data_IF_588128403520
#
_entry.id   IF_588128403520
#
_cell.length_a   1.000
_cell.length_b   1.000
_cell.length_c   1.000
_cell.angle_alpha   90.00
_cell.angle_beta   90.00
_cell.angle_gamma   90.00
#
_symmetry.space_group_name_H-M   'P 1'
#
loop_
_entity.id
_entity.type
_entity.pdbx_description
1 polymer ?
#
# COMPACT_ATOMS: atom_id res chain seq x y z
N UNK A 1 -34.51 -25.89 25.74
CA UNK A 1 -34.22 -24.51 25.84
C UNK A 1 -33.58 -24.05 26.79
N UNK A 2 -32.36 -24.45 27.31
CA UNK A 2 -31.38 -23.61 27.83
C UNK A 2 -30.86 -21.96 27.72
N UNK A 3 -31.07 -21.27 29.01
CA UNK A 3 -31.04 -20.05 28.81
C UNK A 3 -29.57 -19.61 28.40
N UNK A 4 -29.67 -18.68 27.20
CA UNK A 4 -27.97 -18.08 27.10
C UNK A 4 -27.42 -17.26 28.17
N UNK A 5 -26.60 -17.65 28.82
CA UNK A 5 -25.57 -16.39 29.45
C UNK A 5 -24.73 -15.99 28.57
N UNK A 6 -25.00 -14.64 28.20
CA UNK A 6 -24.21 -13.74 27.55
C UNK A 6 -23.14 -13.15 28.09
N UNK A 7 -22.89 -13.52 29.02
CA UNK A 7 -21.64 -12.96 30.17
C UNK A 7 -20.27 -13.30 29.86
N UNK A 8 -19.95 -14.71 29.12
CA UNK A 8 -18.90 -15.17 28.92
C UNK A 8 -18.17 -15.38 28.09
N UNK A 9 -17.23 -14.87 27.18
CA UNK A 9 -16.41 -15.25 26.05
C UNK A 9 -16.55 -16.45 26.21
N UNK A 10 -15.54 -17.60 26.86
CA UNK A 10 -15.68 -18.70 27.47
C UNK A 10 -16.59 -19.79 26.79
N UNK A 11 -18.05 -19.48 26.22
CA UNK A 11 -19.02 -20.38 26.45
C UNK A 11 -19.35 -19.87 24.53
N UNK A 12 -18.00 -19.90 23.60
CA UNK A 12 -18.14 -19.07 22.32
C UNK A 12 -16.93 -19.99 21.77
N UNK A 13 -15.75 -20.45 22.03
CA UNK A 13 -14.59 -20.42 21.60
C UNK A 13 -15.11 -22.79 21.87
N UNK A 14 -14.09 -22.75 20.34
CA UNK A 14 -14.29 -24.65 20.05
C UNK A 14 -13.06 -25.17 21.40
N UNK A 15 -12.08 -24.43 21.23
CA UNK A 15 -10.65 -24.83 21.74
C UNK A 15 -10.10 -23.84 22.24
N UNK A 16 -9.80 -23.18 23.65
CA UNK A 16 -8.98 -22.59 24.12
C UNK A 16 -7.85 -22.80 24.73
N UNK A 17 -6.64 -22.14 24.01
CA UNK A 17 -4.98 -22.56 24.60
C UNK A 17 -4.15 -21.81 25.07
N UNK A 18 -4.04 -21.56 26.16
CA UNK A 18 -3.61 -20.84 26.86
C UNK A 18 -4.34 -20.37 27.52
N UNK A 19 -4.39 -19.04 27.85
CA UNK A 19 -5.14 -18.00 28.84
C UNK A 19 -5.56 -16.35 27.94
N UNK A 20 -6.31 -16.14 28.44
CA UNK A 20 -7.02 -14.56 27.98
C UNK A 20 -6.38 -13.26 28.37
N UNK A 21 -4.74 -13.50 28.20
CA UNK A 21 -3.70 -12.36 28.92
C UNK A 21 -2.40 -12.80 28.69
N UNK A 22 -1.15 -12.19 28.22
CA UNK A 22 -0.42 -12.57 27.80
C UNK A 22 0.53 -13.25 29.07
N UNK A 23 0.02 -13.32 30.17
CA UNK A 23 0.87 -13.91 31.45
C UNK A 23 0.00 -15.07 31.25
N UNK A 24 -0.36 -15.73 30.92
CA UNK A 24 -0.80 -17.05 30.91
C UNK A 24 -1.00 -17.65 29.84
N UNK A 25 0.25 -18.29 29.31
CA UNK A 25 0.67 -18.64 27.88
C UNK A 25 0.46 -20.10 27.99
N UNK A 26 0.05 -20.67 27.09
CA UNK A 26 0.82 -22.28 26.53
C UNK A 26 2.01 -21.73 25.42
N UNK A 27 2.71 -22.78 25.49
CA UNK A 27 4.14 -23.45 25.43
C UNK A 27 4.30 -24.49 24.40
N UNK A 28 4.68 -24.20 23.26
CA UNK A 28 5.00 -25.52 22.52
C UNK A 28 4.09 -26.30 21.92
N UNK A 29 3.00 -25.97 22.10
CA UNK A 29 2.01 -26.25 21.83
C UNK A 29 1.36 -26.41 20.00
N UNK A 30 1.56 -27.70 19.62
CA UNK A 30 0.87 -28.32 17.82
C UNK A 30 -0.33 -28.11 18.02
N UNK A 31 -0.70 -27.49 17.35
CA UNK A 31 -2.51 -28.33 16.70
C UNK A 31 -2.26 -28.35 15.30
N UNK A 32 -2.44 -30.11 14.70
CA UNK A 32 -2.17 -30.43 13.64
C UNK A 32 -3.23 -31.06 12.86
N UNK A 33 -3.50 -31.24 11.94
CA UNK A 33 -4.29 -32.42 11.28
C UNK A 33 -5.59 -32.57 11.68
N UNK A 34 -6.17 -31.23 12.08
CA UNK A 34 -7.89 -31.20 12.50
C UNK A 34 -8.96 -30.61 11.68
N UNK A 35 -9.96 -31.02 11.96
CA UNK A 35 -11.11 -30.26 10.52
C UNK A 35 -12.05 -29.89 12.18
N UNK A 36 -12.05 -28.32 12.35
CA UNK A 36 -12.73 -27.43 12.81
C UNK A 36 -14.27 -26.55 11.89
N UNK A 37 -15.03 -27.24 12.10
CA UNK A 37 -16.60 -27.36 11.19
C UNK A 37 -17.59 -26.60 11.91
N UNK A 38 -18.21 -25.45 11.56
CA UNK A 38 -19.86 -25.19 12.10
C UNK A 38 -19.67 -24.67 13.61
N UNK A 39 -18.46 -23.43 13.69
CA UNK A 39 -18.64 -22.87 15.01
C UNK A 39 -19.48 -21.63 15.00
N UNK A 40 -20.65 -21.63 16.09
CA UNK A 40 -21.34 -20.58 15.50
C UNK A 40 -21.48 -19.56 16.40
N UNK A 41 -20.78 -19.64 17.52
CA UNK A 41 -20.69 -18.43 18.20
C UNK A 41 -19.13 -18.44 18.48
N UNK A 42 -18.14 -17.99 18.42
CA UNK A 42 -17.08 -17.52 18.53
C UNK A 42 -15.70 -18.79 17.64
N UNK A 43 -14.71 -18.18 18.03
CA UNK A 43 -13.74 -18.93 17.47
C UNK A 43 -13.37 -20.44 17.37
N UNK A 44 -12.65 -20.89 16.21
CA UNK A 44 -12.28 -22.54 16.42
C UNK A 44 -11.33 -22.37 17.18
N UNK A 45 -9.99 -21.49 17.14
CA UNK A 45 -9.12 -21.19 18.31
C UNK A 45 -9.02 -20.26 18.71
N UNK A 46 -8.76 -20.00 20.22
CA UNK A 46 -8.02 -18.55 20.95
C UNK A 46 -7.46 -19.30 22.04
N UNK A 47 -6.79 -17.89 22.70
CA UNK A 47 -5.59 -17.77 23.24
C UNK A 47 -4.41 -17.19 23.50
N UNK A 48 -3.41 -17.50 23.74
CA UNK A 48 -2.11 -16.83 23.79
C UNK A 48 -1.24 -17.78 24.01
N UNK A 49 -0.02 -17.62 23.54
CA UNK A 49 0.50 -18.61 23.57
C UNK A 49 2.62 -18.05 23.38
N UNK A 50 3.77 -19.28 23.34
CA UNK A 50 4.92 -18.79 22.47
C UNK A 50 5.06 -20.05 21.38
N UNK A 51 5.42 -20.22 20.96
CA UNK A 51 5.94 -21.47 19.88
C UNK A 51 4.77 -22.17 19.66
N UNK A 52 3.55 -21.55 19.34
CA UNK A 52 2.68 -22.14 18.85
C UNK A 52 2.11 -22.52 17.28
N UNK A 53 1.84 -23.57 17.16
CA UNK A 53 2.00 -23.88 15.83
C UNK A 53 0.28 -23.95 15.41
N UNK A 54 -0.08 -24.00 13.92
CA UNK A 54 -1.24 -24.62 13.35
C UNK A 54 -1.04 -25.13 11.97
N UNK A 55 -1.13 -25.94 12.25
CA UNK A 55 -0.56 -27.34 11.24
C UNK A 55 -1.33 -28.09 10.29
N UNK A 56 -1.59 -27.54 9.00
CA UNK A 56 -2.23 -28.98 7.91
C UNK A 56 -3.53 -29.27 8.21
N UNK A 57 -4.48 -27.74 8.87
CA UNK A 57 -6.07 -28.29 8.91
C UNK A 57 -6.92 -27.78 9.10
N UNK A 58 -8.13 -28.24 8.83
CA UNK A 58 -9.49 -27.63 8.19
C UNK A 58 -10.52 -26.64 8.76
N UNK A 59 -10.56 -25.34 8.39
CA UNK A 59 -11.24 -24.53 9.17
C UNK A 59 -12.40 -24.01 8.31
N UNK A 60 -13.48 -24.62 8.58
CA UNK A 60 -14.74 -23.96 7.68
C UNK A 60 -16.22 -23.66 8.44
N UNK A 61 -16.37 -22.41 8.21
CA UNK A 61 -17.61 -22.37 8.38
C UNK A 61 -18.16 -21.68 9.77
N UNK A 62 -17.00 -20.72 10.38
CA UNK A 62 -17.25 -19.96 11.34
C UNK A 62 -18.11 -18.63 11.76
N UNK A 63 -18.62 -18.70 12.52
CA UNK A 63 -19.92 -17.61 12.61
C UNK A 63 -20.95 -18.11 11.60
N UNK A 64 -21.98 -17.23 12.42
CA UNK A 64 -23.41 -17.57 11.47
C UNK A 64 -24.01 -16.15 11.59
N UNK A 65 -24.51 -15.60 10.57
CA UNK A 65 -25.65 -14.81 10.25
C UNK A 65 -26.76 -14.35 11.36
N UNK A 66 -26.37 -13.22 11.99
CA UNK A 66 -27.02 -12.97 12.92
C UNK A 66 -25.99 -13.30 14.50
N UNK A 67 -25.36 -13.87 14.57
CA UNK A 67 -24.21 -13.93 15.55
C UNK A 67 -23.94 -12.61 16.16
N UNK A 68 -24.41 -12.41 17.44
CA UNK A 68 -23.81 -11.29 18.51
C UNK A 68 -22.60 -10.57 17.78
N UNK A 69 -21.48 -11.10 17.46
CA UNK A 69 -19.93 -10.69 16.71
C UNK A 69 -19.68 -11.55 15.62
N UNK A 70 -19.25 -11.04 14.56
CA UNK A 70 -18.30 -11.63 13.72
C UNK A 70 -17.44 -12.87 14.49
N UNK A 71 -17.13 -13.66 13.84
CA UNK A 71 -16.12 -14.88 14.60
C UNK A 71 -14.24 -14.80 13.36
N UNK A 72 -13.59 -15.32 13.89
CA UNK A 72 -12.06 -15.43 13.37
C UNK A 72 -12.48 -17.23 13.47
N UNK A 73 -11.49 -18.01 12.31
CA UNK A 73 -11.36 -19.44 12.52
C UNK A 73 -10.59 -19.21 13.64
N UNK A 74 -9.45 -18.40 13.51
CA UNK A 74 -8.26 -18.18 14.87
C UNK A 74 -8.19 -17.27 15.45
N UNK A 75 -7.95 -16.80 16.44
CA UNK A 75 -7.34 -15.57 17.15
C UNK A 75 -6.49 -15.99 18.09
N UNK A 76 -5.39 -15.47 17.82
CA UNK A 76 -4.45 -16.17 18.69
C UNK A 76 -2.82 -14.94 18.64
N UNK A 77 -2.80 -14.65 19.95
CA UNK A 77 -1.89 -13.54 20.83
C UNK A 77 -0.65 -14.69 20.86
N UNK A 78 0.72 -13.69 21.04
CA UNK A 78 1.73 -13.99 21.89
C UNK A 78 2.81 -14.52 20.59
N UNK A 79 3.69 -15.08 20.84
CA UNK A 79 4.84 -15.35 20.24
C UNK A 79 5.43 -16.69 19.24
N UNK A 80 6.47 -16.37 18.60
CA UNK A 80 6.54 -17.83 17.96
C UNK A 80 5.41 -18.51 16.99
N UNK A 81 4.33 -17.81 16.85
CA UNK A 81 3.55 -18.34 15.91
C UNK A 81 3.60 -18.94 14.73
N UNK A 82 2.87 -20.15 14.36
CA UNK A 82 3.81 -20.74 12.83
C UNK A 82 2.11 -20.82 12.61
N UNK A 83 1.25 -20.54 11.49
CA UNK A 83 -0.06 -20.89 10.74
C UNK A 83 0.25 -21.09 9.59
N UNK A 84 0.50 -22.77 9.19
CA UNK A 84 0.88 -23.05 7.56
C UNK A 84 0.21 -24.32 7.42
N UNK A 85 -0.12 -24.35 6.15
CA UNK A 85 -0.78 -25.63 5.17
C UNK A 85 -2.20 -25.47 5.57
N UNK A 86 -2.70 -24.23 5.80
CA UNK A 86 -4.36 -24.79 6.60
C UNK A 86 -4.96 -24.04 5.39
N UNK A 87 -6.37 -24.69 5.79
CA UNK A 87 -7.47 -24.65 4.72
C UNK A 87 -8.45 -23.49 5.92
N UNK A 88 -8.74 -22.44 5.36
CA UNK A 88 -9.74 -21.76 5.55
C UNK A 88 -11.03 -21.39 5.02
N UNK A 89 -12.52 -21.93 5.06
CA UNK A 89 -12.92 -21.42 4.05
C UNK A 89 -14.73 -20.55 5.06
N UNK A 90 -14.94 -19.75 4.28
CA UNK A 90 -16.03 -19.33 4.91
C UNK A 90 -16.11 -18.55 6.29
N UNK A 91 -15.27 -17.43 6.91
CA UNK A 91 -15.12 -17.16 8.75
C UNK A 91 -16.63 -15.96 8.16
N UNK A 92 -16.78 -15.47 9.02
CA UNK A 92 -17.48 -14.34 9.24
C UNK A 92 -16.82 -12.83 9.58
N UNK A 93 -15.72 -12.93 10.05
CA UNK A 93 -14.39 -12.23 10.32
C UNK A 93 -13.53 -12.61 9.31
N UNK A 94 -12.09 -13.26 10.33
CA UNK A 94 -10.84 -13.00 9.79
C UNK A 94 -10.87 -14.59 9.45
N UNK A 95 -9.84 -15.07 9.18
CA UNK A 95 -9.25 -16.79 8.88
C UNK A 95 -8.18 -16.66 9.59
N UNK A 96 -7.45 -15.92 10.03
CA UNK A 96 -6.89 -15.95 10.90
C UNK A 96 -6.81 -13.90 11.93
N UNK A 97 -6.87 -14.16 12.61
CA UNK A 97 -6.41 -13.11 13.44
C UNK A 97 -5.25 -13.26 14.51
N UNK A 98 -4.68 -11.82 14.69
CA UNK A 98 -3.51 -11.91 15.78
C UNK A 98 -3.51 -10.92 16.69
N UNK A 99 -3.63 -10.66 17.66
CA UNK A 99 -3.29 -9.34 18.68
C UNK A 99 -1.96 -9.52 19.85
N UNK A 100 -1.25 -8.44 19.70
CA UNK A 100 0.15 -8.29 20.36
C UNK A 100 0.84 -9.37 20.05
N UNK A 101 0.82 -9.65 18.74
CA UNK A 101 2.31 -10.65 18.36
C UNK A 101 3.90 -10.43 17.68
N UNK A 102 4.63 -11.49 18.34
CA UNK A 102 5.75 -11.14 17.74
C UNK A 102 6.47 -12.36 17.31
N UNK A 103 7.60 -12.43 16.65
CA UNK A 103 7.97 -13.73 15.28
C UNK A 103 6.79 -14.76 14.70
N UNK A 104 6.16 -13.95 13.95
CA UNK A 104 4.91 -14.84 13.31
C UNK A 104 5.28 -15.59 11.70
N UNK A 105 4.95 -16.82 11.19
CA UNK A 105 5.43 -17.12 10.30
C UNK A 105 4.01 -17.47 9.60
N UNK A 106 3.32 -17.07 8.71
CA UNK A 106 1.66 -17.59 8.42
C UNK A 106 2.11 -17.93 6.05
N UNK A 107 2.18 -19.23 6.58
CA UNK A 107 2.67 -19.42 4.96
C UNK A 107 1.66 -20.54 4.56
N UNK A 108 1.89 -20.86 3.19
CA UNK A 108 0.97 -21.92 2.33
C UNK A 108 -0.57 -22.22 2.86
N UNK A 109 -1.44 -21.45 3.24
CA UNK A 109 -2.37 -21.41 3.50
C UNK A 109 -3.46 -21.14 2.48
N UNK A 110 -4.13 -21.58 2.51
CA UNK A 110 -5.73 -21.14 1.43
C UNK A 110 -6.59 -20.83 1.97
N UNK A 111 -7.14 -19.78 1.84
CA UNK A 111 -7.94 -18.83 2.17
C UNK A 111 -9.08 -18.69 1.23
N UNK A 112 -10.31 -19.09 1.74
CA UNK A 112 -11.48 -19.22 0.59
C UNK A 112 -12.84 -18.40 1.00
N UNK A 113 -12.89 -16.99 0.42
CA UNK A 113 -14.40 -16.50 1.83
C UNK A 113 -13.84 -16.09 2.89
N UNK A 114 -12.94 -15.14 2.98
CA UNK A 114 -12.97 -14.50 4.43
C UNK A 114 -14.10 -13.61 4.81
N UNK A 115 -15.04 -13.27 5.67
CA UNK A 115 -15.66 -12.67 5.96
C UNK A 115 -15.66 -10.71 5.60
N UNK A 116 -14.68 -10.54 6.29
CA UNK A 116 -13.93 -9.31 6.62
C UNK A 116 -12.50 -9.54 6.41
N UNK A 117 -11.73 -9.97 6.64
CA UNK A 117 -10.05 -9.89 6.33
C UNK A 117 -9.80 -11.29 6.11
N UNK A 118 -8.59 -11.93 5.19
CA UNK A 118 -8.09 -12.84 5.31
C UNK A 118 -7.34 -13.47 6.38
N UNK A 119 -6.43 -11.95 6.72
CA UNK A 119 -5.18 -12.09 7.76
C UNK A 119 -5.56 -10.34 8.42
N UNK A 120 -5.25 -10.74 9.92
CA UNK A 120 -5.53 -9.53 10.50
C UNK A 120 -4.54 -9.47 11.41
N UNK A 121 -3.48 -8.11 11.93
CA UNK A 121 -3.08 -7.87 12.80
C UNK A 121 -3.35 -6.91 13.52
N UNK A 122 -3.26 -6.68 14.65
CA UNK A 122 -3.17 -5.87 15.86
C UNK A 122 -4.27 -5.19 16.61
N UNK A 123 -3.93 -4.98 17.81
CA UNK A 123 -5.07 -4.39 18.49
C UNK A 123 -4.28 -3.09 19.06
N UNK A 124 -5.15 -1.83 19.55
CA UNK A 124 -4.90 -0.44 19.38
C UNK A 124 -3.79 -0.20 20.75
N UNK A 125 -2.61 0.43 20.55
CA UNK A 125 -1.60 0.15 21.68
C UNK A 125 -0.74 -0.81 21.52
N UNK A 126 -0.99 -1.85 20.83
CA UNK A 126 0.59 -2.93 20.79
C UNK A 126 1.19 -2.39 19.91
N UNK A 127 2.34 -3.46 19.93
CA UNK A 127 3.32 -3.45 18.90
C UNK A 127 3.26 -5.12 18.13
N UNK A 128 3.03 -5.25 17.15
CA UNK A 128 3.23 -6.26 16.53
C UNK A 128 4.61 -6.13 15.49
N UNK A 129 5.39 -7.58 15.68
CA UNK A 129 6.69 -7.49 15.22
C UNK A 129 7.09 -8.87 14.60
N UNK A 130 8.02 -8.57 13.39
CA UNK A 130 8.54 -9.19 12.95
C UNK A 130 7.88 -10.97 12.67
N UNK A 131 6.72 -10.41 11.35
CA UNK A 131 6.03 -11.06 10.62
C UNK A 131 6.33 -11.41 9.27
N UNK A 132 5.73 -12.39 8.70
CA UNK A 132 6.31 -12.84 7.58
C UNK A 132 4.92 -13.99 6.93
N UNK A 133 4.39 -13.60 6.75
CA UNK A 133 2.91 -13.55 5.56
C UNK A 133 3.55 -13.99 3.99
N UNK A 134 3.62 -15.45 3.72
CA UNK A 134 4.16 -16.00 2.69
C UNK A 134 3.45 -17.07 1.76
N UNK A 135 3.38 -16.96 0.34
CA UNK A 135 3.11 -18.39 -0.08
C UNK A 135 1.79 -18.88 0.09
N UNK A 136 0.95 -17.48 0.54
CA UNK A 136 -0.45 -17.78 0.79
C UNK A 136 -1.68 -17.62 -0.49
N UNK A 137 -2.74 -18.49 -0.30
CA UNK A 137 -3.55 -18.22 -1.45
C UNK A 137 -4.92 -17.89 -0.69
N UNK A 138 -5.32 -16.23 -1.56
CA UNK A 138 -6.33 -15.90 -0.85
C UNK A 138 -7.37 -15.86 -2.04
N UNK A 139 -8.31 -16.34 -1.79
CA UNK A 139 -9.30 -16.56 -3.00
C UNK A 139 -11.17 -15.86 -2.42
N UNK A 140 -11.34 -14.80 -2.30
CA UNK A 140 -12.03 -14.32 -1.61
C UNK A 140 -13.36 -13.64 -2.70
N UNK A 141 -14.55 -14.32 -2.53
CA UNK A 141 -15.78 -13.81 -3.28
C UNK A 141 -16.72 -12.83 -2.43
N UNK A 142 -16.49 -13.19 -0.89
CA UNK A 142 -16.65 -11.82 -0.35
C UNK A 142 -15.90 -10.53 -0.28
N UNK A 143 -16.25 -9.32 0.62
CA UNK A 143 -16.28 -8.00 0.11
C UNK A 143 -15.25 -8.35 1.69
N UNK A 144 -14.10 -8.39 1.68
CA UNK A 144 -12.72 -7.84 2.45
C UNK A 144 -11.32 -7.72 2.61
N UNK A 145 -10.87 -7.11 3.44
CA UNK A 145 -9.28 -7.65 3.13
C UNK A 145 -8.35 -8.62 2.59
N UNK A 146 -7.19 -8.40 2.05
CA UNK A 146 -6.87 -9.79 1.84
C UNK A 146 -5.59 -9.66 3.20
N UNK A 147 -4.83 -9.07 3.65
CA UNK A 147 -3.93 -8.61 4.69
C UNK A 147 -4.67 -7.23 5.33
N UNK A 148 -4.67 -7.25 6.38
CA UNK A 148 -4.98 -6.16 7.81
C UNK A 148 -3.86 -5.88 8.87
N UNK A 149 -3.33 -4.94 8.56
CA UNK A 149 -2.71 -4.43 10.10
C UNK A 149 -3.11 -2.94 9.89
N UNK A 150 -4.21 -3.20 10.53
CA UNK A 150 -4.95 -0.92 10.81
C UNK A 150 -4.98 -0.89 12.39
N UNK A 151 -4.30 -1.42 13.34
CA UNK A 151 -4.64 -0.82 14.73
C UNK A 151 -3.21 -1.52 15.58
N UNK A 152 -2.27 -0.38 15.66
CA UNK A 152 -1.12 -0.69 16.54
C UNK A 152 -0.06 -0.50 15.79
N UNK A 153 1.18 -0.10 16.49
CA UNK A 153 2.68 -0.49 15.41
C UNK A 153 3.26 -1.45 14.92
N UNK A 154 3.39 -1.62 14.07
CA UNK A 154 4.17 -2.51 13.01
C UNK A 154 5.31 -2.62 13.04
N UNK A 155 6.85 -3.67 13.24
CA UNK A 155 7.78 -3.38 12.78
C UNK A 155 8.57 -4.74 11.81
N UNK A 156 8.95 -4.70 11.18
CA UNK A 156 9.64 -5.64 10.37
C UNK A 156 8.50 -6.52 9.65
N UNK A 157 7.28 -6.11 8.81
CA UNK A 157 6.38 -6.75 8.20
C UNK A 157 6.88 -7.28 6.86
N UNK A 158 7.32 -8.74 6.49
CA UNK A 158 7.06 -9.07 5.11
C UNK A 158 5.81 -9.67 4.17
N UNK A 159 5.55 -8.96 3.53
CA UNK A 159 4.14 -9.70 2.69
C UNK A 159 4.59 -10.46 1.34
N UNK A 160 4.98 -11.99 1.25
CA UNK A 160 5.77 -12.08 -0.19
C UNK A 160 5.45 -13.27 -0.44
N UNK A 161 5.20 -13.27 -1.92
CA UNK A 161 5.20 -14.65 -2.96
C UNK A 161 3.67 -15.08 -3.11
N UNK A 162 2.63 -14.19 -2.60
CA UNK A 162 1.16 -14.69 -2.14
C UNK A 162 0.63 -14.05 -3.35
N UNK A 163 -0.20 -15.09 -3.76
CA UNK A 163 -1.84 -15.09 -4.48
C UNK A 163 -2.88 -14.38 -3.63
N UNK A 164 -3.11 -13.35 -4.85
CA UNK A 164 -4.89 -12.70 -3.87
C UNK A 164 -5.63 -12.04 -4.69
N UNK A 165 -7.08 -13.15 -5.03
CA UNK A 165 -7.50 -12.63 -6.29
C UNK A 165 -9.13 -12.59 -5.22
N UNK A 166 -9.63 -11.20 -5.59
CA UNK A 166 -10.65 -10.70 -5.28
C UNK A 166 -12.12 -10.42 -6.34
N UNK A 167 -13.23 -11.79 -6.58
CA UNK A 167 -13.83 -11.37 -7.55
C UNK A 167 -15.31 -11.25 -6.92
N UNK A 168 -15.45 -10.46 -6.12
CA UNK A 168 -16.57 -9.71 -5.41
C UNK A 168 -17.17 -8.57 -6.18
N UNK A 169 -18.20 -8.90 -6.52
CA UNK A 169 -18.61 -7.75 -7.96
C UNK A 169 -19.80 -6.42 -6.94
N UNK A 170 -19.67 -6.95 -5.60
CA UNK A 170 -20.78 -6.06 -4.98
C UNK A 170 -19.25 -4.59 -4.49
N UNK A 171 -20.05 -3.47 -4.53
CA UNK A 171 -19.44 -2.16 -4.24
C UNK A 171 -19.54 -2.07 -2.85
N UNK A 172 -18.56 -2.56 -2.06
CA UNK A 172 -18.39 -2.61 -0.68
C UNK A 172 -17.75 -1.30 -0.07
N UNK A 173 -18.02 -0.99 0.86
CA UNK A 173 -17.26 0.25 1.49
C UNK A 173 -15.90 -0.10 2.24
N UNK A 174 -15.13 0.23 1.82
CA UNK A 174 -13.74 -0.19 2.30
C UNK A 174 -12.38 -0.14 1.74
N UNK A 175 -11.25 -0.14 2.31
CA UNK A 175 -10.16 -0.49 1.76
C UNK A 175 -10.42 -1.76 1.41
N UNK A 176 -9.65 -2.12 -0.23
CA UNK A 176 -9.59 -4.15 -0.17
C UNK A 176 -8.02 -4.22 -0.11
N UNK A 177 -7.61 -5.28 -0.77
CA UNK A 177 -6.44 -5.45 -0.84
C UNK A 177 -5.22 -5.93 0.50
N UNK A 178 -4.04 -5.66 0.53
CA UNK A 178 -2.91 -5.51 1.42
C UNK A 178 -3.10 -4.12 2.13
N UNK A 179 -3.74 -3.92 3.47
CA UNK A 179 -3.36 -2.97 4.16
C UNK A 179 -2.99 -2.95 5.65
N UNK A 180 -2.31 -1.70 5.23
CA UNK A 180 -1.13 -1.37 6.51
C UNK A 180 -1.53 0.15 6.87
N UNK A 181 -1.79 0.05 7.90
CA UNK A 181 -2.56 1.30 8.88
C UNK A 181 -1.20 2.48 8.75
N UNK A 182 -1.30 3.35 9.89
CA UNK A 182 -0.35 3.96 10.69
C UNK A 182 0.60 3.30 10.79
N UNK A 183 1.91 3.91 11.33
CA UNK A 183 3.03 4.14 12.15
C UNK A 183 3.83 2.67 12.23
N UNK A 184 3.67 2.17 11.02
CA UNK A 184 4.44 0.97 9.90
C UNK A 184 5.93 1.15 10.22
N UNK A 185 6.94 0.37 10.27
CA UNK A 185 8.62 0.77 10.27
C UNK A 185 8.41 -0.85 9.63
N UNK A 186 9.61 -0.68 7.90
CA UNK A 186 10.52 -2.25 8.27
C UNK A 186 9.19 -3.15 7.29
N UNK A 187 8.52 -2.16 6.39
CA UNK A 187 7.20 -2.48 5.60
C UNK A 187 7.91 -3.85 4.40
N UNK A 188 8.16 -4.90 3.86
CA UNK A 188 8.06 -5.26 2.55
C UNK A 188 7.14 -6.16 2.09
N UNK A 189 6.63 -5.76 0.76
CA UNK A 189 5.55 -6.41 -0.01
C UNK A 189 6.07 -6.58 -1.19
N UNK A 190 6.33 -7.89 -1.25
CA UNK A 190 7.39 -7.95 -2.69
C UNK A 190 6.64 -9.41 -3.34
N UNK A 191 6.96 -9.80 -4.82
CA UNK A 191 6.43 -10.77 -5.72
C UNK A 191 5.32 -11.41 -5.61
N UNK A 192 4.35 -10.39 -4.85
CA UNK A 192 2.96 -11.00 -4.75
C UNK A 192 2.18 -10.67 -6.15
N UNK A 193 0.86 -11.39 -5.94
CA UNK A 193 0.04 -11.34 -7.76
C UNK A 193 -0.81 -11.22 -6.71
N UNK A 194 -1.40 -9.51 -7.19
CA UNK A 194 -2.84 -9.26 -6.58
C UNK A 194 -3.99 -8.49 -7.36
N UNK A 195 -4.76 -9.66 -7.71
CA UNK A 195 -6.19 -9.22 -8.37
C UNK A 195 -7.25 -8.48 -7.55
N UNK A 196 -7.47 -7.36 -7.45
CA UNK A 196 -8.48 -6.69 -7.07
C UNK A 196 -9.90 -6.19 -7.55
N UNK A 197 -10.89 -7.45 -8.20
CA UNK A 197 -12.12 -6.69 -8.63
C UNK A 197 -12.61 -6.31 -7.83
N UNK A 198 -13.38 -4.89 -7.86
CA UNK A 198 -14.35 -4.18 -6.93
C UNK A 198 -14.94 -3.00 -8.29
N UNK A 199 -15.99 -2.57 -8.00
CA UNK A 199 -16.67 -1.64 -8.20
C UNK A 199 -16.67 -0.52 -7.26
N UNK A 200 -15.73 -0.48 -6.18
CA UNK A 200 -16.40 0.43 -5.32
C UNK A 200 -14.75 1.33 -5.73
N UNK A 201 -15.52 2.90 -5.59
CA UNK A 201 -14.34 3.81 -6.43
C UNK A 201 -13.08 3.93 -5.60
N UNK A 202 -13.01 3.64 -4.36
CA UNK A 202 -11.73 3.92 -3.59
C UNK A 202 -10.86 2.72 -3.21
N UNK A 203 -11.47 2.20 -4.35
CA UNK A 203 -10.05 0.37 -3.78
C UNK A 203 -8.64 1.06 -4.63
N UNK A 204 -7.89 -0.06 -3.56
CA UNK A 204 -6.63 -0.35 -3.70
C UNK A 204 -6.20 -1.75 -3.33
N UNK A 205 -4.74 -1.77 -4.22
CA UNK A 205 -4.56 -3.28 -4.08
C UNK A 205 -3.63 -3.33 -3.06
N UNK A 206 -2.80 -2.29 -2.85
CA UNK A 206 -2.25 -1.79 -1.81
C UNK A 206 -2.40 -0.69 -1.11
N UNK A 207 -3.18 -0.54 0.22
CA UNK A 207 -2.88 1.03 1.04
C UNK A 207 -1.92 0.72 2.01
N UNK A 208 -0.66 1.59 2.36
CA UNK A 208 0.11 2.25 3.16
C UNK A 208 -0.86 3.47 3.68
N UNK A 209 -0.71 3.28 5.24
CA UNK A 209 -1.18 4.73 6.05
C UNK A 209 -0.34 5.35 6.11
N UNK A 210 -0.37 6.50 6.89
CA UNK A 210 0.56 7.79 7.33
C UNK A 210 1.38 7.23 8.30
N UNK A 211 2.95 7.96 7.99
CA UNK A 211 3.80 7.46 9.17
C UNK A 211 4.19 6.25 8.73
N UNK A 212 4.33 5.63 7.76
CA UNK A 212 4.99 4.56 7.55
C UNK A 212 6.18 4.71 6.83
N UNK A 213 7.01 4.13 7.56
CA UNK A 213 9.03 4.37 7.41
C UNK A 213 9.51 2.99 7.03
N UNK A 214 10.50 3.42 5.91
CA UNK A 214 11.34 2.02 5.41
C UNK A 214 10.84 1.03 4.79
N UNK A 215 10.06 1.61 3.89
CA UNK A 215 8.55 0.64 2.85
C UNK A 215 9.40 0.48 1.97
N UNK A 216 9.59 -1.27 1.41
CA UNK A 216 10.35 -1.97 -0.04
C UNK A 216 8.49 -2.20 -0.96
N UNK A 217 8.38 -2.40 -1.77
CA UNK A 217 6.99 -2.71 -2.55
C UNK A 217 8.15 -2.51 -3.87
N UNK A 218 7.70 -4.48 -3.86
CA UNK A 218 8.91 -4.47 -5.02
C UNK A 218 8.27 -5.72 -6.32
N UNK A 219 8.72 -5.80 -7.74
CA UNK A 219 8.08 -7.01 -8.17
C UNK A 219 6.63 -7.30 -8.04
N UNK A 220 5.86 -6.91 -7.44
CA UNK A 220 4.26 -7.07 -7.50
C UNK A 220 3.78 -7.20 -9.03
N UNK A 221 2.67 -8.16 -9.34
CA UNK A 221 1.78 -8.16 -10.19
C UNK A 221 0.17 -7.59 -9.86
N UNK A 222 -0.15 -6.45 -10.20
CA UNK A 222 -0.95 -6.13 -9.69
C UNK A 222 -2.19 -5.18 -10.87
N UNK A 223 -3.44 -5.99 -10.48
CA UNK A 223 -4.69 -5.50 -11.51
C UNK A 223 -5.39 -4.85 -10.39
N UNK A 224 -5.73 -3.64 -10.30
CA UNK A 224 -6.94 -3.05 -9.81
C UNK A 224 -7.91 -2.67 -10.27
N UNK A 225 -8.98 -2.79 -10.14
CA UNK A 225 -9.94 -2.84 -10.97
C UNK A 225 -10.65 -1.23 -10.26
N UNK A 226 -11.18 -0.31 -10.70
CA UNK A 226 -12.50 0.59 -10.26
C UNK A 226 -12.20 1.41 -11.22
N UNK A 227 -12.95 2.97 -10.65
CA UNK A 227 -13.57 4.01 -11.50
C UNK A 227 -13.55 5.14 -11.46
N UNK A 228 -12.99 5.35 -10.28
CA UNK A 228 -12.86 6.92 -10.38
C UNK A 228 -11.16 7.39 -9.21
N UNK A 229 -10.72 6.43 -8.34
CA UNK A 229 -10.14 6.83 -7.18
C UNK A 229 -9.15 5.47 -6.75
N UNK A 230 -9.34 4.64 -7.34
CA UNK A 230 -8.89 3.52 -7.12
C UNK A 230 -7.28 3.27 -7.80
N UNK A 231 -6.52 2.95 -6.76
CA UNK A 231 -5.12 2.58 -7.39
C UNK A 231 -4.43 1.53 -7.25
N UNK A 232 -3.53 1.18 -7.85
CA UNK A 232 -2.36 -0.16 -7.38
C UNK A 232 -1.93 -0.02 -6.23
N UNK A 233 -1.00 1.07 -5.94
CA UNK A 233 -0.53 1.51 -4.43
C UNK A 233 -0.49 2.99 -4.08
N UNK A 234 -0.85 3.11 -2.57
CA UNK A 234 -1.46 4.30 -2.27
C UNK A 234 -0.24 4.56 -1.15
N UNK A 235 -0.20 5.75 -1.07
CA UNK A 235 1.08 5.76 -0.17
C UNK A 235 0.51 6.77 0.70
N UNK A 236 0.04 6.86 1.84
CA UNK A 236 -0.64 8.18 2.27
C UNK A 236 0.65 8.96 3.62
N UNK A 237 1.51 9.29 3.09
CA UNK A 237 2.43 9.96 4.06
C UNK A 237 3.44 8.77 4.57
N UNK A 238 3.82 7.81 3.54
CA UNK A 238 5.13 7.19 3.99
C UNK A 238 6.25 7.55 3.82
N UNK A 239 7.14 7.49 4.60
CA UNK A 239 8.60 8.24 4.64
C UNK A 239 9.78 7.04 4.16
N UNK A 240 10.62 7.11 3.37
CA UNK A 240 11.81 6.41 3.20
C UNK A 240 11.06 5.23 2.73
N UNK A 241 10.81 5.32 1.13
CA UNK A 241 10.40 4.01 0.52
C UNK A 241 11.30 4.35 -0.81
N UNK A 242 10.90 2.65 -1.29
CA UNK A 242 11.09 1.98 -2.53
C UNK A 242 10.10 1.46 -2.99
N UNK A 243 9.97 1.64 -4.30
CA UNK A 243 8.76 1.57 -5.25
C UNK A 243 9.28 1.00 -6.45
N UNK A 244 10.11 -0.39 -6.75
CA UNK A 244 10.46 -0.44 -7.78
C UNK A 244 10.20 -2.37 -8.54
N UNK A 245 9.97 -1.89 -9.90
CA UNK A 245 9.66 -2.99 -10.37
C UNK A 245 8.41 -3.52 -10.82
N UNK A 246 7.17 -3.06 -10.25
CA UNK A 246 5.81 -3.60 -10.02
C UNK A 246 5.42 -3.54 -11.47
N UNK A 247 4.68 -4.36 -11.74
CA UNK A 247 3.28 -3.90 -13.01
C UNK A 247 2.24 -3.77 -12.60
N UNK A 248 1.35 -2.51 -12.87
CA UNK A 248 0.76 -2.05 -12.69
C UNK A 248 -0.80 -1.91 -13.81
N UNK A 249 -1.66 -2.48 -13.55
CA UNK A 249 -2.54 -2.54 -14.94
C UNK A 249 -4.37 -2.56 -14.52
N UNK A 250 -4.72 -1.71 -15.45
CA UNK A 250 -6.15 -1.36 -15.02
C UNK A 250 -7.09 -1.06 -13.93
N UNK A 251 -5.87 -0.02 -13.61
CA UNK A 251 -6.60 0.92 -12.34
C UNK A 251 -6.78 2.25 -12.59
N UNK A 252 -7.22 3.49 -11.62
CA UNK A 252 -7.43 4.85 -12.36
C UNK A 252 -6.48 5.65 -11.97
N UNK A 253 -5.70 4.82 -10.88
CA UNK A 253 -4.20 5.31 -10.49
C UNK A 253 -3.31 4.35 -10.53
N UNK A 254 -2.31 4.30 -10.86
CA UNK A 254 -0.89 3.49 -11.18
C UNK A 254 -0.50 3.56 -9.48
N UNK A 255 -0.02 4.68 -8.98
CA UNK A 255 0.98 5.36 -7.85
C UNK A 255 -0.12 6.42 -7.12
N UNK A 256 -0.44 6.55 -6.08
CA UNK A 256 -0.64 7.73 -5.37
C UNK A 256 0.11 8.11 -4.18
N UNK A 257 0.67 9.06 -4.02
CA UNK A 257 1.65 9.99 -3.25
C UNK A 257 0.65 10.99 -2.32
N UNK A 258 0.03 10.65 -1.09
CA UNK A 258 -1.28 11.18 -0.87
C UNK A 258 -0.81 11.92 0.93
N UNK A 259 -1.65 12.79 1.60
CA UNK A 259 -1.76 13.58 2.24
C UNK A 259 -1.30 14.06 3.45
N UNK A 260 0.72 13.59 3.14
CA UNK A 260 1.01 14.48 4.19
C UNK A 260 2.35 14.49 3.45
N UNK A 261 3.58 15.85 3.87
CA UNK A 261 4.48 15.95 2.80
C UNK A 261 5.95 15.48 3.12
N UNK A 262 6.16 14.91 4.15
CA UNK A 262 7.16 14.06 4.36
C UNK A 262 8.05 12.92 3.37
N UNK A 263 7.78 13.24 2.17
CA UNK A 263 8.25 11.58 1.00
C UNK A 263 9.75 11.82 0.71
N UNK A 264 10.66 10.43 1.40
CA UNK A 264 11.46 10.35 0.34
C UNK A 264 11.65 8.87 0.14
N UNK A 265 12.44 8.88 -1.42
CA UNK A 265 12.18 7.53 -1.97
C UNK A 265 12.57 7.25 -3.25
N UNK A 266 12.23 6.45 -4.02
CA UNK A 266 12.61 6.15 -4.94
C UNK A 266 11.36 4.85 -5.90
N UNK A 267 10.96 5.38 -7.07
CA UNK A 267 10.10 5.46 -7.96
C UNK A 267 10.60 4.70 -9.45
N UNK A 268 10.92 3.25 -9.52
CA UNK A 268 11.79 3.04 -10.06
C UNK A 268 11.63 1.83 -11.14
N UNK A 269 11.45 1.38 -12.41
CA UNK A 269 11.55 0.50 -13.29
C UNK A 269 10.15 -0.49 -13.54
N UNK A 270 9.08 0.41 -12.50
CA UNK A 270 7.65 -0.25 -12.61
C UNK A 270 6.96 -0.22 -14.28
N UNK A 271 6.08 -0.58 -14.53
CA UNK A 271 5.10 -1.07 -15.51
C UNK A 271 3.91 -0.26 -15.22
N UNK A 272 3.04 0.75 -15.76
CA UNK A 272 1.92 1.60 -15.72
C UNK A 272 1.32 1.09 -16.53
N UNK A 273 0.87 0.37 -17.20
CA UNK A 273 -0.74 0.23 -18.32
C UNK A 273 -2.13 0.10 -17.94
N UNK A 274 -2.51 0.81 -18.69
CA UNK A 274 -4.31 1.31 -19.02
C UNK A 274 -4.56 1.74 -17.74
N UNK A 275 -4.16 3.21 -17.48
CA UNK A 275 -4.19 3.52 -15.66
C UNK A 275 -4.66 5.49 -16.62
N UNK A 276 -5.84 5.79 -16.13
CA UNK A 276 -6.04 7.14 -16.31
C UNK A 276 -5.23 8.27 -15.96
N UNK A 277 -4.52 7.84 -14.86
CA UNK A 277 -3.21 9.07 -14.21
C UNK A 277 -2.21 7.53 -13.43
N UNK A 278 -0.91 8.19 -14.23
CA UNK A 278 -0.39 6.80 -13.88
C UNK A 278 0.81 7.26 -12.32
N UNK A 279 0.79 8.45 -11.99
CA UNK A 279 1.55 9.10 -10.51
C UNK A 279 0.31 10.47 -10.44
N UNK A 280 -0.14 10.02 -9.33
CA UNK A 280 -0.61 10.91 -8.84
C UNK A 280 -0.10 11.75 -7.58
N UNK A 281 0.22 13.10 -7.57
CA UNK A 281 0.81 13.92 -6.12
C UNK A 281 -0.59 14.53 -5.58
N UNK A 282 -1.17 14.05 -4.26
CA UNK A 282 -2.27 15.30 -3.84
C UNK A 282 -1.32 16.57 -2.97
N UNK A 283 -0.63 16.01 -2.73
CA UNK A 283 0.40 17.40 -2.27
C UNK A 283 1.56 17.41 -2.28
N UNK A 284 2.52 18.49 -2.51
CA UNK A 284 4.31 18.63 -3.07
C UNK A 284 4.48 17.75 -2.07
N UNK A 285 5.48 16.93 -2.10
CA UNK A 285 6.67 16.40 -1.20
C UNK A 285 7.33 17.47 -0.66
N UNK A 286 8.10 17.60 0.47
CA UNK A 286 8.74 18.09 1.35
C UNK A 286 9.86 17.46 1.10
N UNK A 287 10.28 15.95 1.10
CA UNK A 287 11.51 15.35 0.90
C UNK A 287 11.91 15.36 -0.52
N UNK A 288 12.88 14.16 -0.84
CA UNK A 288 13.21 13.87 -2.17
C UNK A 288 12.51 13.26 -2.55
N UNK A 289 11.92 12.75 -3.57
CA UNK A 289 11.20 11.47 -4.40
C UNK A 289 11.57 11.85 -5.85
N UNK A 290 12.19 10.89 -6.03
CA UNK A 290 13.06 10.43 -7.62
C UNK A 290 12.27 9.61 -8.13
N UNK A 291 11.90 9.92 -9.27
CA UNK A 291 11.10 8.57 -10.12
C UNK A 291 11.75 8.88 -11.77
N UNK A 292 12.09 7.49 -12.14
CA UNK A 292 13.07 7.00 -13.11
C UNK A 292 12.46 5.98 -13.88
N UNK A 293 12.43 5.85 -14.90
CA UNK A 293 12.23 4.23 -15.70
C UNK A 293 11.45 4.01 -15.44
N UNK A 294 10.29 4.66 -15.62
CA UNK A 294 8.96 3.89 -15.12
C UNK A 294 8.17 3.69 -16.66
N UNK A 295 7.88 2.72 -17.27
CA UNK A 295 7.20 2.89 -18.28
C UNK A 295 5.59 2.88 -18.28
N UNK A 296 5.23 3.62 -18.79
CA UNK A 296 3.44 4.29 -19.03
C UNK A 296 3.97 6.09 -18.18
N UNK A 297 5.01 5.90 -17.73
CA UNK A 297 5.35 7.27 -16.78
C UNK A 297 6.34 8.18 -17.60
N UNK A 298 6.94 7.64 -18.35
CA UNK A 298 7.76 8.12 -19.51
C UNK A 298 6.50 8.86 -20.67
N UNK A 299 7.44 10.23 -21.28
CA UNK A 299 6.41 11.74 -21.18
C UNK A 299 4.98 11.24 -22.50
N UNK A 300 3.73 10.71 -21.69
CA UNK A 300 2.70 10.72 -22.87
C UNK A 300 1.63 11.74 -21.75
N UNK A 301 2.26 13.02 -22.55
CA UNK A 301 1.01 14.58 -23.04
C UNK A 301 1.94 14.88 -21.78
N UNK A 302 1.19 16.66 -22.43
CA UNK A 302 2.24 17.96 -22.06
C UNK A 302 1.84 18.01 -20.25
N UNK A 303 2.25 18.54 -19.38
CA UNK A 303 1.63 18.62 -18.06
C UNK A 303 1.08 19.93 -18.43
N UNK A 304 0.02 20.17 -17.58
CA UNK A 304 -0.74 21.60 -17.57
C UNK A 304 -0.67 22.38 -16.70
N UNK A 305 -0.06 22.00 -15.57
CA UNK A 305 0.69 23.17 -14.28
C UNK A 305 2.28 22.29 -14.30
N UNK A 306 2.76 22.82 -13.77
CA UNK A 306 4.19 22.01 -13.38
C UNK A 306 5.00 22.65 -12.72
N UNK A 307 4.42 24.68 -12.19
CA UNK A 307 5.55 25.18 -11.61
C UNK A 307 4.73 25.09 -9.71
N UNK A 308 5.67 25.46 -8.61
CA UNK A 308 5.20 25.09 -7.68
C UNK A 308 6.06 25.79 -6.81
N UNK A 309 5.95 26.91 -6.19
CA UNK A 309 6.90 28.39 -5.67
C UNK A 309 7.76 28.19 -7.25
N UNK A 310 9.90 27.84 -6.06
CA UNK A 310 10.98 27.68 -7.25
C UNK A 310 10.97 26.39 -7.67
N UNK A 311 10.23 25.68 -7.90
CA UNK A 311 10.45 24.10 -8.24
C UNK A 311 9.59 23.87 -9.57
N UNK A 312 9.71 23.27 -10.40
CA UNK A 312 9.09 22.56 -11.54
C UNK A 312 9.12 20.96 -11.78
N UNK A 313 7.70 20.73 -11.07
CA UNK A 313 7.16 19.64 -10.90
C UNK A 313 6.41 18.47 -11.45
N UNK A 314 6.11 17.72 -11.15
CA UNK A 314 4.69 16.81 -11.88
C UNK A 314 3.65 17.27 -10.84
N UNK A 315 4.05 17.67 -9.54
CA UNK A 315 2.72 18.47 -8.88
C UNK A 315 2.67 19.62 -8.93
N UNK A 316 3.18 19.86 -9.77
CA UNK A 316 2.87 21.90 -9.73
C UNK A 316 1.31 22.07 -9.75
N UNK A 317 1.04 23.18 -9.54
CA UNK A 317 -0.36 23.95 -9.67
C UNK A 317 -0.71 24.98 -10.40
N UNK A 318 0.73 25.74 -11.52
CA UNK A 318 0.51 27.15 -12.07
C UNK A 318 1.52 26.60 -13.19
N UNK A 319 1.13 26.75 -14.51
CA UNK A 319 2.27 27.15 -15.50
C UNK A 319 2.32 28.31 -15.56
N UNK A 320 2.43 29.37 -14.75
CA UNK A 320 3.27 30.52 -14.62
C UNK A 320 4.93 30.77 -14.34
N UNK A 321 5.61 31.08 -15.38
CA UNK A 321 6.97 31.33 -14.69
C UNK A 321 6.93 32.84 -14.15
N UNK A 322 8.07 32.68 -13.38
CA UNK A 322 8.57 34.32 -12.51
C UNK A 322 9.86 34.57 -12.79
N UNK A 323 10.43 35.81 -13.11
CA UNK A 323 11.31 36.52 -14.01
C UNK A 323 12.26 36.04 -12.90
N UNK A 324 13.62 35.79 -13.64
CA UNK A 324 14.75 35.34 -13.10
C UNK A 324 14.76 34.93 -11.38
N UNK A 325 13.69 33.80 -11.38
CA UNK A 325 13.94 32.72 -10.78
C UNK A 325 14.16 31.58 -11.13
N UNK A 326 15.02 31.06 -9.94
CA UNK A 326 15.91 29.54 -10.20
C UNK A 326 15.02 28.88 -10.07
N UNK A 327 14.66 27.63 -10.67
CA UNK A 327 13.14 26.20 -10.71
C UNK A 327 13.81 25.35 -11.09
N UNK A 328 14.47 24.82 -9.55
CA UNK A 328 15.08 23.48 -9.66
C UNK A 328 14.08 22.34 -9.99
N UNK A 329 14.59 21.38 -11.21
CA UNK A 329 13.50 20.31 -11.22
C UNK A 329 13.47 19.10 -10.48
N UNK A 330 12.14 18.62 -9.92
CA UNK A 330 12.13 17.55 -8.85
C UNK A 330 10.93 16.48 -9.40
N UNK A 331 10.98 15.65 -8.57
CA UNK A 331 10.18 14.47 -9.36
C UNK A 331 10.98 13.40 -9.84
N UNK A 332 11.09 14.25 -11.12
CA UNK A 332 11.97 13.41 -12.33
C UNK A 332 12.87 14.48 -13.27
N UNK A 333 13.30 14.23 -13.90
CA UNK A 333 13.78 14.90 -15.38
C UNK A 333 12.70 15.45 -16.17
N UNK A 334 13.26 16.13 -16.92
CA UNK A 334 12.01 16.62 -18.09
C UNK A 334 12.69 17.15 -19.21
N UNK A 335 11.71 17.59 -20.02
CA UNK A 335 12.07 18.15 -21.25
C UNK A 335 11.16 19.03 -21.41
N UNK A 336 11.19 20.86 -21.90
CA UNK A 336 10.64 21.70 -21.45
C UNK A 336 10.87 22.30 -23.44
N UNK A 337 9.88 22.85 -23.83
CA UNK A 337 9.68 23.93 -24.19
C UNK A 337 9.61 25.41 -24.29
N UNK A 338 9.68 26.73 -24.70
CA UNK A 338 9.81 27.78 -23.98
C UNK A 338 9.45 29.03 -25.50
N UNK A 339 8.18 29.29 -25.62
CA UNK A 339 7.92 30.64 -26.94
C UNK A 339 7.01 31.63 -26.31
N UNK A 340 7.49 32.77 -27.13
CA UNK A 340 6.78 33.92 -26.64
C UNK A 340 7.84 34.68 -25.83
N UNK A 341 7.37 35.27 -25.11
CA UNK A 341 7.41 36.40 -24.46
C UNK A 341 8.53 37.94 -24.83
N UNK A 342 8.87 38.25 -23.49
CA UNK A 342 9.92 39.47 -24.34
C UNK A 342 11.17 39.53 -23.35
N UNK A 343 12.89 39.70 -23.96
CA UNK A 343 13.42 40.00 -23.01
C UNK A 343 13.95 38.69 -22.36
N UNK A 344 13.45 37.00 -22.66
CA UNK A 344 13.58 36.05 -22.46
C UNK A 344 14.85 35.54 -22.14
N UNK A 345 15.84 35.04 -21.37
CA UNK A 345 16.96 34.24 -21.33
C UNK A 345 17.23 33.48 -20.49
N UNK A 346 17.09 32.64 -21.54
CA UNK A 346 16.87 31.26 -20.69
C UNK A 346 17.85 30.84 -20.38
N UNK A 347 18.50 30.00 -19.11
CA UNK A 347 20.09 29.64 -18.25
C UNK A 347 19.59 28.52 -17.94
N UNK A 348 20.64 26.99 -18.05
CA UNK A 348 20.20 26.15 -17.37
C UNK A 348 21.70 25.94 -16.29
N UNK A 349 21.40 25.45 -15.04
CA UNK A 349 22.56 25.66 -14.15
C UNK A 349 22.28 24.27 -13.33
N UNK A 350 23.25 23.56 -12.62
CA UNK A 350 23.58 22.30 -12.14
C UNK A 350 22.92 22.85 -10.86
N UNK A 351 23.20 22.13 -9.67
CA UNK A 351 22.43 21.87 -8.45
C UNK A 351 23.12 22.98 -7.73
N UNK A 352 24.11 23.30 -7.80
CA UNK A 352 24.90 24.23 -7.01
C UNK A 352 24.77 25.86 -7.95
N UNK A 353 24.00 25.71 -8.77
CA UNK A 353 23.30 27.13 -9.16
C UNK A 353 24.76 27.41 -10.18
N UNK A 354 25.53 26.68 -10.74
CA UNK A 354 26.81 27.23 -11.86
C UNK A 354 25.92 27.20 -12.73
N UNK A 355 26.15 27.98 -14.16
CA UNK A 355 25.35 27.91 -14.95
C UNK A 355 26.56 26.94 -16.40
N UNK A 356 25.47 26.06 -16.49
CA UNK A 356 26.07 24.79 -17.66
C UNK A 356 25.79 25.06 -19.04
N UNK A 357 24.62 25.66 -19.15
CA UNK A 357 24.01 26.29 -20.57
C UNK A 357 23.54 27.24 -20.73
N UNK A 358 22.90 28.04 -21.95
CA UNK A 358 21.92 29.44 -22.70
C UNK A 358 21.39 29.08 -23.51
N UNK A 359 20.62 28.13 -24.09
CA UNK A 359 19.76 27.96 -24.76
C UNK A 359 19.19 29.24 -25.97
N UNK A 360 19.35 30.57 -25.10
CA UNK A 360 19.46 31.33 -26.03
C UNK A 360 17.47 31.51 -24.98
N UNK A 361 16.55 32.78 -25.91
CA UNK A 361 15.79 33.01 -25.61
C UNK A 361 14.18 32.17 -26.02
N UNK A 362 14.35 31.42 -27.01
CA UNK A 362 13.30 30.71 -27.71
C UNK A 362 13.80 29.31 -28.11
N UNK A 363 12.61 27.98 -27.69
CA UNK A 363 13.42 27.09 -27.20
C UNK A 363 12.00 26.37 -28.04
N UNK A 364 11.82 25.66 -29.76
CA UNK A 364 10.70 24.93 -30.14
C UNK A 364 10.86 23.64 -30.14
N UNK A 365 12.48 23.21 -29.93
CA UNK A 365 12.55 21.72 -29.87
C UNK A 365 12.79 21.55 -28.25
N UNK A 366 12.17 20.22 -27.86
CA UNK A 366 12.11 20.14 -26.54
C UNK A 366 14.11 19.78 -25.99
N UNK A 367 14.17 20.36 -24.94
CA UNK A 367 15.67 20.31 -24.35
C UNK A 367 15.17 20.15 -23.05
N UNK A 368 15.62 18.62 -22.86
CA UNK A 368 16.50 17.64 -21.62
C UNK A 368 16.75 18.79 -20.47
N UNK A 369 16.29 18.61 -19.03
CA UNK A 369 17.25 19.10 -17.85
C UNK A 369 17.29 17.90 -16.97
N UNK A 370 18.02 17.49 -16.46
CA UNK A 370 18.21 16.11 -15.65
C UNK A 370 17.66 17.03 -14.58
N UNK A 371 17.04 16.09 -13.50
CA UNK A 371 16.48 15.88 -11.82
C UNK A 371 17.54 16.51 -11.25
N UNK A 372 16.79 17.72 -10.52
CA UNK A 372 17.77 18.47 -9.40
C UNK A 372 18.51 19.69 -10.20
N UNK A 373 19.13 19.66 -11.56
CA UNK A 373 19.49 20.90 -12.18
C UNK A 373 18.27 22.19 -12.34
N UNK A 374 18.97 23.13 -12.19
CA UNK A 374 17.97 24.58 -12.27
C UNK A 374 17.90 24.95 -13.99
N UNK A 375 16.73 25.46 -13.75
CA UNK A 375 15.70 26.63 -15.09
C UNK A 375 15.63 27.61 -14.93
N UNK A 376 16.54 28.62 -15.39
CA UNK A 376 15.88 30.40 -15.45
C UNK A 376 15.75 30.88 -16.69
N UNK A 377 14.30 31.90 -16.71
CA UNK A 377 14.07 32.82 -18.01
C UNK A 377 14.71 33.82 -17.93
N UNK A 378 15.42 34.56 -16.72
CA UNK A 378 16.03 35.76 -16.93
C UNK A 378 14.73 37.00 -16.48
N UNK A 379 15.30 38.14 -17.04
CA UNK A 379 14.55 39.17 -16.29
C UNK A 379 13.42 39.51 -17.29
N UNK A 380 12.34 38.85 -17.97
CA UNK A 380 11.59 39.38 -18.86
C UNK A 380 10.29 40.39 -18.60
N UNK A 381 9.68 41.37 -19.40
CA UNK A 381 8.80 41.77 -19.55
C UNK A 381 7.44 41.02 -19.36
N UNK A 382 7.06 40.20 -20.39
CA UNK A 382 6.26 39.47 -20.62
C UNK A 382 6.33 37.93 -20.53
N UNK A 383 5.81 37.26 -19.83
CA UNK A 383 6.55 35.80 -19.44
C UNK A 383 6.48 35.27 -20.75
N UNK A 384 6.94 34.24 -20.61
CA UNK A 384 7.14 33.03 -21.79
C UNK A 384 6.21 31.97 -21.76
N UNK A 385 5.69 31.37 -22.54
CA UNK A 385 4.96 30.13 -22.79
C UNK A 385 5.89 29.32 -22.71
N UNK A 386 5.54 28.31 -21.37
CA UNK A 386 6.21 27.03 -20.96
C UNK A 386 5.73 25.77 -21.70
N UNK A 387 6.23 24.62 -22.01
CA UNK A 387 5.14 23.13 -22.03
C UNK A 387 6.58 22.65 -20.99
N UNK A 388 5.70 21.56 -20.86
CA UNK A 388 7.16 20.57 -19.71
C UNK A 388 6.10 18.97 -19.86
N UNK A 389 7.39 18.25 -19.92
CA UNK A 389 6.68 16.82 -20.14
C UNK A 389 8.13 16.09 -19.33
N UNK A 390 7.52 15.53 -18.21
CA UNK A 390 8.18 14.60 -17.49
C UNK A 390 8.65 13.37 -17.59
N UNK A 391 9.91 12.85 -17.30
CA UNK A 391 10.84 11.42 -17.87
C UNK A 391 10.57 10.44 -16.87
#
# INVERSE_FOLDING_TARGET
MAQKDTASRLDSELLFIGGSAPTDRANHVTVQDIGCKNVRYGTCVDGYGVDVKFLNSEFLWSGSPGAAFPSDHIHYGGRGIVVSGNFFNNSTDSAFACDSCSDVVVSNNIVWNAGTQAFALGVMGDEDSNLVYTGNLVNDTVPGRFFSATAGTFTNVAITGNTFINASPEPTTGLHGIVIGDNARGVTISGNSIRVSSDNPNNFAIYLGNENTDVTVTGNEITSGGTSSAGCIDLDGATRFSIIGNNCHNSYYGLVLGGHPSNTGIIADNIFTNQTVTIAYFQPPTGNVEVVDNAGYNPINEVANFVAGSTFAPWGTSSTVDRSTDYVVEGSGLYFTSTGGTSVIITIKDGEGNTLYSPGATLTTPFYVPYRDMINFGDFTTAPTVTVWFT
#
